data_IF_319372210066
#
_entry.id   IF_319372210066
#
_cell.length_a   1.000
_cell.length_b   1.000
_cell.length_c   1.000
_cell.angle_alpha   90.00
_cell.angle_beta   90.00
_cell.angle_gamma   90.00
#
_symmetry.space_group_name_H-M   'P 1'
#
loop_
_entity.id
_entity.type
_entity.pdbx_description
1 polymer ?
#
# COMPACT_ATOMS: atom_id res chain seq x y z
N UNK A 1 7.61 7.73 1.92
CA UNK A 1 5.72 7.93 1.71
C UNK A 1 5.69 9.05 0.16
N UNK A 2 6.50 9.56 -0.01
CA UNK A 2 6.58 10.67 -1.34
C UNK A 2 6.51 9.78 -2.72
N UNK A 3 7.18 8.96 -2.72
CA UNK A 3 7.34 8.06 -3.91
C UNK A 3 6.33 6.89 -3.97
N UNK A 4 5.65 6.72 -2.79
CA UNK A 4 4.51 5.37 -2.38
C UNK A 4 3.29 6.38 -3.26
N UNK A 5 3.09 7.75 -2.70
CA UNK A 5 1.63 8.51 -2.97
C UNK A 5 1.90 9.05 -4.85
N UNK A 6 2.93 8.98 -4.99
CA UNK A 6 3.24 9.20 -6.57
C UNK A 6 2.61 8.53 -6.91
N UNK A 7 3.04 7.31 -7.07
CA UNK A 7 2.86 5.79 -7.79
C UNK A 7 1.15 5.49 -7.57
N UNK A 8 0.36 5.58 -6.30
CA UNK A 8 -0.88 6.24 -5.71
C UNK A 8 -1.72 6.88 -7.09
N UNK A 9 -0.87 8.77 -7.20
CA UNK A 9 -1.23 9.47 -8.12
C UNK A 9 -1.54 9.02 -9.48
N UNK A 10 -0.59 8.02 -9.82
CA UNK A 10 -0.52 7.22 -11.29
C UNK A 10 -1.56 6.22 -11.58
N UNK A 11 -1.96 5.74 -10.92
CA UNK A 11 -3.14 5.07 -10.69
C UNK A 11 -2.72 3.17 -10.97
N UNK A 12 -0.99 3.16 -10.62
CA UNK A 12 -0.36 2.12 -10.85
C UNK A 12 -0.13 1.10 -9.72
N UNK A 13 -0.69 1.40 -9.22
CA UNK A 13 -0.76 0.41 -7.53
C UNK A 13 -1.67 -0.40 -7.53
N UNK A 14 -1.50 -1.09 -7.40
CA UNK A 14 -2.46 -2.37 -6.89
C UNK A 14 -2.13 -2.98 -5.27
N UNK A 15 -3.50 -3.54 -4.85
CA UNK A 15 -3.35 -4.33 -3.35
C UNK A 15 -3.46 -5.58 -4.48
N UNK A 16 -3.03 -6.91 -2.90
CA UNK A 16 -2.89 -8.36 -3.58
C UNK A 16 -4.32 -8.82 -4.02
N UNK A 17 -5.33 -8.24 -3.80
CA UNK A 17 -6.82 -8.20 -4.18
C UNK A 17 -6.97 -7.93 -5.75
N UNK A 18 -5.45 -7.22 -6.60
CA UNK A 18 -6.03 -6.70 -7.71
C UNK A 18 -7.27 -5.36 -7.58
N UNK A 19 -6.68 -4.68 -6.64
CA UNK A 19 -7.86 -3.51 -6.76
C UNK A 19 -7.10 -2.54 -6.26
N UNK A 20 -7.47 -1.49 -7.64
CA UNK A 20 -6.33 -0.34 -7.45
C UNK A 20 -6.40 0.28 -6.50
N UNK A 21 -5.23 1.50 -5.40
CA UNK A 21 -4.94 2.00 -4.53
C UNK A 21 -5.49 3.35 -4.68
N UNK A 22 -6.34 3.82 -3.96
CA UNK A 22 -6.71 5.45 -4.77
C UNK A 22 -6.51 6.24 -3.95
N UNK A 23 -6.78 5.89 -2.27
CA UNK A 23 -6.40 6.25 -1.15
C UNK A 23 -4.44 7.09 -1.20
N UNK A 24 -4.03 7.59 -1.04
CA UNK A 24 -2.68 8.48 -0.49
C UNK A 24 -2.71 7.52 0.63
N UNK A 25 -1.33 7.45 1.49
CA UNK A 25 -0.80 6.85 2.46
C UNK A 25 -0.60 7.90 3.25
N UNK A 26 -1.18 8.32 4.38
CA UNK A 26 -0.33 8.95 5.83
C UNK A 26 0.89 8.20 6.29
N UNK A 27 0.27 6.78 6.90
CA UNK A 27 0.83 6.17 7.68
C UNK A 27 0.95 4.38 6.85
N UNK A 28 1.49 3.44 7.62
CA UNK A 28 1.45 2.28 6.81
C UNK A 28 2.64 1.26 7.44
N UNK A 29 2.61 0.29 7.56
CA UNK A 29 3.11 -1.01 8.35
C UNK A 29 4.09 -2.14 7.19
N UNK A 30 4.89 -2.03 7.12
CA UNK A 30 6.15 -3.02 5.80
C UNK A 30 6.16 -3.81 6.94
N UNK A 31 5.65 -5.45 6.63
CA UNK A 31 5.72 -6.65 6.74
C UNK A 31 7.58 -6.77 7.14
N UNK A 32 7.96 -7.56 7.81
CA UNK A 32 8.79 -8.15 8.57
C UNK A 32 9.85 -8.50 7.09
N UNK A 33 9.69 -9.10 6.19
CA UNK A 33 9.98 -9.67 5.01
C UNK A 33 10.47 -8.12 4.00
N UNK A 34 9.99 -7.47 4.54
CA UNK A 34 10.41 -5.97 3.23
C UNK A 34 9.40 -6.47 2.15
N UNK A 35 8.64 -7.39 2.17
CA UNK A 35 7.38 -7.42 0.70
C UNK A 35 6.12 -6.64 0.34
N UNK A 36 5.20 -6.56 1.63
CA UNK A 36 4.18 -6.10 1.68
C UNK A 36 4.34 -4.60 2.55
N UNK A 37 3.38 -3.84 2.05
CA UNK A 37 2.61 -2.24 3.12
C UNK A 37 1.42 -2.77 3.12
N UNK A 38 0.49 -2.69 4.54
CA UNK A 38 -0.47 -2.62 4.96
C UNK A 38 -1.38 -0.66 5.32
N UNK A 39 -1.94 -0.79 4.62
CA UNK A 39 -2.15 0.73 5.10
C UNK A 39 -2.95 0.86 6.11
N UNK A 40 -2.42 2.38 7.06
CA UNK A 40 -2.97 2.49 7.81
C UNK A 40 -4.19 3.70 7.74
N UNK A 41 -5.41 3.20 8.07
CA UNK A 41 -6.42 4.24 7.95
C UNK A 41 -7.37 4.70 8.98
N UNK A 42 -8.12 5.50 9.22
CA UNK A 42 -8.24 5.95 10.37
C UNK A 42 -7.63 5.63 11.84
N UNK A 43 -5.99 5.70 11.70
CA UNK A 43 -5.37 5.53 12.71
C UNK A 43 -5.71 3.45 13.22
N UNK A 44 -6.25 2.68 12.34
CA UNK A 44 -6.35 1.84 12.45
C UNK A 44 -5.34 0.99 11.04
N UNK A 45 -4.81 -0.17 11.50
CA UNK A 45 -3.63 -0.95 10.40
C UNK A 45 -4.93 -1.95 9.41
N UNK A 46 -4.99 -1.80 8.13
CA UNK A 46 -5.97 -2.88 7.36
C UNK A 46 -5.09 -4.31 7.50
N UNK A 47 -5.17 -4.91 7.82
CA UNK A 47 -4.20 -5.99 8.54
C UNK A 47 -5.09 -7.36 7.70
N UNK A 48 -5.78 -6.97 6.81
CA UNK A 48 -6.49 -8.13 5.77
C UNK A 48 -5.43 -8.33 4.62
N UNK A 49 -5.18 -10.02 4.15
CA UNK A 49 -3.99 -10.66 3.04
C UNK A 49 -4.39 -10.07 2.19
N UNK A 50 -5.02 -9.57 1.78
CA UNK A 50 -5.89 -8.82 0.59
C UNK A 50 -5.67 -7.78 0.06
N UNK A 51 -5.40 -6.94 1.10
CA UNK A 51 -4.98 -5.27 1.42
C UNK A 51 -3.51 -5.03 1.32
N UNK A 52 -3.04 -6.29 1.53
CA UNK A 52 -1.30 -6.07 1.32
C UNK A 52 -1.06 -5.59 0.21
N UNK A 53 -0.24 -4.44 -0.09
CA UNK A 53 0.35 -3.70 -1.48
C UNK A 53 1.83 -4.05 -1.54
N UNK A 54 1.95 -5.00 -2.80
CA UNK A 54 3.68 -5.25 -3.03
C UNK A 54 4.28 -4.55 -3.50
N UNK A 55 5.28 -4.02 -2.53
CA UNK A 55 6.46 -3.21 -3.00
C UNK A 55 7.12 -3.31 -3.83
N UNK A 56 6.89 -4.43 -4.31
CA UNK A 56 7.75 -4.86 -6.12
C UNK A 56 7.39 -3.72 -7.32
N UNK A 57 6.25 -2.98 -6.83
CA UNK A 57 5.22 -2.06 -7.74
C UNK A 57 6.14 -0.65 -7.87
N UNK A 58 7.02 -0.25 -6.99
CA UNK A 58 7.46 0.59 -6.59
C UNK A 58 9.19 0.80 -6.87
N UNK A 59 9.22 0.77 -8.03
CA UNK A 59 11.02 0.87 -8.70
C UNK A 59 10.65 2.60 -8.57
#
# INVERSE_FOLDING_TARGET
>A
MIALNTSVTRGALKNRGNRLVTEPFEAGLIREDGTLLYPIRDHIPVMLIEEGIPLSQIQ
#
